data_IF_117453851627
#
_entry.id   IF_117453851627
#
_cell.length_a   1.000
_cell.length_b   1.000
_cell.length_c   1.000
_cell.angle_alpha   90.00
_cell.angle_beta   90.00
_cell.angle_gamma   90.00
#
_symmetry.space_group_name_H-M   'P 1'
#
loop_
_entity.id
_entity.type
_entity.pdbx_description
1 polymer ?
#
# COMPACT_ATOMS: atom_id res chain seq x y z
N UNK A 1 3.26 -18.51 -31.07
CA UNK A 1 4.18 -19.10 -30.18
C UNK A 1 5.72 -18.41 -29.68
N UNK A 2 6.25 -18.55 -30.51
CA UNK A 2 7.66 -17.61 -30.12
C UNK A 2 7.53 -16.13 -29.47
N UNK A 3 7.02 -15.19 -29.66
CA UNK A 3 6.20 -14.07 -29.45
C UNK A 3 6.22 -13.63 -27.94
N UNK A 4 5.09 -14.60 -27.76
CA UNK A 4 4.10 -14.81 -26.66
C UNK A 4 4.77 -15.38 -25.06
N UNK A 5 6.20 -16.25 -25.78
CA UNK A 5 7.15 -16.77 -24.59
C UNK A 5 7.85 -15.67 -24.56
N UNK A 6 8.70 -14.94 -25.39
CA UNK A 6 9.33 -13.68 -25.33
C UNK A 6 8.88 -12.62 -24.41
N UNK A 7 7.28 -11.82 -24.66
CA UNK A 7 6.57 -11.23 -23.99
C UNK A 7 6.17 -11.93 -22.36
N UNK A 8 6.26 -13.05 -22.62
CA UNK A 8 5.91 -13.16 -20.84
C UNK A 8 7.13 -13.50 -20.49
N UNK A 9 8.45 -13.81 -20.56
CA UNK A 9 9.57 -13.41 -20.28
C UNK A 9 10.20 -12.12 -19.86
N UNK A 10 9.51 -11.15 -20.34
CA UNK A 10 9.93 -9.99 -20.90
C UNK A 10 9.54 -9.40 -19.38
N UNK A 11 7.67 -9.35 -18.82
CA UNK A 11 6.96 -9.16 -18.08
C UNK A 11 7.52 -10.20 -16.50
N UNK A 12 7.77 -11.45 -16.54
CA UNK A 12 8.31 -11.97 -15.52
C UNK A 12 9.82 -11.12 -15.43
N UNK A 13 10.71 -10.52 -16.46
CA UNK A 13 12.02 -10.01 -15.81
C UNK A 13 11.70 -8.55 -15.40
N UNK A 14 10.44 -7.87 -15.96
CA UNK A 14 9.85 -6.88 -15.59
C UNK A 14 10.60 -6.38 -13.82
N UNK A 15 11.05 -4.90 -14.09
CA UNK A 15 11.80 -4.32 -12.68
C UNK A 15 10.63 -4.32 -12.00
N UNK A 16 9.35 -4.05 -11.97
CA UNK A 16 7.99 -3.48 -11.19
C UNK A 16 7.70 -5.06 -10.58
N UNK A 17 7.63 -5.96 -11.42
CA UNK A 17 7.32 -7.16 -10.78
C UNK A 17 7.69 -7.96 -10.53
N UNK A 18 9.23 -7.71 -10.01
CA UNK A 18 10.71 -8.17 -9.00
C UNK A 18 10.36 -7.42 -8.21
N UNK A 19 10.06 -6.20 -8.39
CA UNK A 19 10.09 -5.71 -7.07
C UNK A 19 8.54 -5.70 -6.03
N UNK A 20 7.50 -6.14 -7.02
CA UNK A 20 6.35 -6.44 -6.28
C UNK A 20 6.75 -8.06 -5.99
N UNK A 21 7.33 -8.80 -6.06
CA UNK A 21 7.65 -10.43 -5.66
C UNK A 21 8.50 -10.20 -4.18
N UNK A 22 9.43 -9.27 -4.27
CA UNK A 22 10.14 -8.86 -3.29
C UNK A 22 9.11 -8.46 -2.00
N UNK A 23 8.33 -7.48 -2.62
CA UNK A 23 7.09 -7.41 -0.96
C UNK A 23 6.01 -8.35 -0.53
N UNK A 24 5.86 -9.26 -1.46
CA UNK A 24 5.45 -10.84 -1.35
C UNK A 24 6.02 -11.61 -0.42
N UNK A 25 7.13 -11.56 -0.67
CA UNK A 25 8.47 -12.03 0.21
C UNK A 25 8.43 -11.59 1.77
N UNK A 26 8.63 -9.89 1.77
CA UNK A 26 8.55 -9.18 2.71
C UNK A 26 7.57 -9.57 3.44
N UNK A 27 6.36 -9.59 3.37
CA UNK A 27 5.00 -10.05 3.75
C UNK A 27 5.25 -11.18 4.42
N UNK A 28 5.46 -12.11 3.91
CA UNK A 28 5.46 -13.60 4.18
C UNK A 28 6.49 -13.93 5.74
N UNK A 29 7.71 -13.20 5.51
CA UNK A 29 8.30 -12.91 6.92
C UNK A 29 8.16 -12.21 7.47
N UNK A 30 6.89 -11.62 7.73
CA UNK A 30 6.10 -11.15 8.69
C UNK A 30 7.04 -9.63 9.16
N UNK A 31 7.71 -9.30 8.13
CA UNK A 31 8.68 -7.68 8.14
C UNK A 31 7.36 -6.35 8.34
N UNK A 32 6.52 -6.83 7.72
CA UNK A 32 5.44 -5.92 7.55
C UNK A 32 3.83 -6.15 8.06
N UNK A 33 2.97 -5.59 7.89
CA UNK A 33 1.39 -6.47 8.09
C UNK A 33 0.82 -5.94 6.97
N UNK A 34 0.93 -4.70 6.52
CA UNK A 34 0.32 -4.04 4.96
C UNK A 34 1.76 -3.60 3.88
N UNK A 35 1.46 -3.78 2.66
CA UNK A 35 2.21 -3.28 1.52
C UNK A 35 1.41 -2.30 0.94
N UNK A 36 1.97 -1.22 0.49
CA UNK A 36 2.14 -0.53 -0.92
C UNK A 36 2.39 -0.55 -1.83
N UNK A 37 2.14 -1.38 -3.01
CA UNK A 37 2.90 -1.39 -4.14
C UNK A 37 2.24 -0.11 -5.03
N UNK A 38 2.63 1.04 -6.01
CA UNK A 38 2.60 2.01 -6.92
C UNK A 38 2.93 1.59 -7.98
N UNK A 39 2.15 0.84 -9.15
CA UNK A 39 2.99 0.70 -10.41
C UNK A 39 1.97 1.30 -11.91
N UNK A 40 2.23 0.70 -12.84
CA UNK A 40 1.73 0.79 -14.27
C UNK A 40 0.39 -0.48 -14.52
N UNK A 41 -0.61 0.58 -14.69
CA UNK A 41 -1.89 -0.30 -14.77
C UNK A 41 -2.02 -1.13 -15.74
N UNK A 42 -1.37 -1.91 -16.39
CA UNK A 42 -0.79 -3.18 -17.37
C UNK A 42 -0.29 -3.98 -16.39
N UNK A 43 0.05 -4.38 -15.29
CA UNK A 43 0.41 -5.36 -14.29
C UNK A 43 -0.71 -5.49 -13.24
N UNK A 44 -1.40 -5.03 -13.33
CA UNK A 44 -2.87 -5.41 -12.43
C UNK A 44 -3.27 -6.82 -12.21
N UNK A 45 -3.22 -6.90 -13.10
CA UNK A 45 -4.39 -8.37 -13.36
C UNK A 45 -2.84 -9.85 -13.20
N UNK A 46 -1.70 -9.38 -13.07
CA UNK A 46 -0.54 -10.35 -12.85
C UNK A 46 -0.23 -10.21 -11.55
N UNK A 47 -0.30 -8.57 -10.54
CA UNK A 47 -0.49 -8.68 -9.33
C UNK A 47 -1.83 -9.29 -8.77
N UNK A 48 -3.08 -9.26 -9.23
CA UNK A 48 -3.83 -10.00 -8.85
C UNK A 48 -4.08 -11.14 -8.38
N UNK A 49 -3.83 -12.12 -9.73
CA UNK A 49 -3.09 -13.44 -9.74
C UNK A 49 -2.06 -14.02 -8.78
N UNK A 50 -1.16 -12.86 -8.49
CA UNK A 50 0.07 -13.50 -7.23
C UNK A 50 -0.85 -13.55 -6.15
N UNK A 51 -1.50 -11.93 -5.88
CA UNK A 51 -2.04 -12.50 -4.18
C UNK A 51 -3.29 -13.09 -3.78
N UNK A 52 -3.72 -13.18 -4.86
CA UNK A 52 -4.78 -14.73 -4.67
C UNK A 52 -4.28 -15.93 -4.68
N UNK A 53 -3.46 -16.16 -5.16
CA UNK A 53 -2.54 -17.75 -5.31
C UNK A 53 -1.67 -17.57 -3.72
N UNK A 54 -1.51 -16.92 -3.83
CA UNK A 54 -0.82 -16.65 -2.02
C UNK A 54 -1.73 -16.73 -1.00
N UNK A 55 -3.08 -16.49 -1.33
CA UNK A 55 -4.37 -16.43 -0.45
C UNK A 55 -3.96 -15.07 1.04
N UNK A 56 -3.56 -14.07 0.23
CA UNK A 56 -3.45 -12.82 0.83
C UNK A 56 -4.42 -11.67 0.48
N UNK A 57 -4.47 -11.27 1.48
CA UNK A 57 -5.90 -9.96 1.45
C UNK A 57 -5.52 -9.07 1.02
N UNK A 58 -5.85 -8.22 0.18
CA UNK A 58 -5.63 -6.90 -0.74
C UNK A 58 -6.50 -5.77 -1.13
N UNK A 59 -6.39 -4.99 -1.31
CA UNK A 59 -7.62 -3.97 -1.94
C UNK A 59 -6.64 -3.01 -3.62
N UNK A 60 -6.97 -3.14 -4.19
CA UNK A 60 -6.58 -2.11 -5.12
C UNK A 60 -7.15 -0.98 -5.21
N UNK A 61 -6.60 0.60 -5.55
CA UNK A 61 -6.98 1.64 -5.71
C UNK A 61 -6.32 2.10 -7.44
N UNK A 62 -6.68 3.25 -8.05
CA UNK A 62 -6.24 3.36 -9.28
C UNK A 62 -6.72 5.08 -9.26
N UNK A 63 -5.25 5.40 -8.66
CA UNK A 63 -5.49 6.88 -8.67
C UNK A 63 -5.37 7.79 -9.76
N UNK A 64 -5.04 7.03 -10.98
CA UNK A 64 -4.98 7.21 -12.76
C UNK A 64 -5.53 6.67 -13.71
N UNK A 65 -5.53 6.69 -14.22
CA UNK A 65 -5.91 5.69 -15.78
C UNK A 65 -4.55 4.79 -15.96
N UNK A 66 -3.33 5.31 -15.66
CA UNK A 66 -1.90 4.63 -15.99
C UNK A 66 -1.23 4.30 -14.81
N UNK A 67 -2.11 4.08 -13.57
CA UNK A 67 -1.43 3.88 -12.46
C UNK A 67 -2.41 3.25 -11.72
N UNK A 68 -1.97 2.02 -10.73
CA UNK A 68 -2.66 1.61 -9.72
C UNK A 68 -1.77 1.28 -8.36
N UNK A 69 -2.55 1.12 -7.16
CA UNK A 69 -1.96 1.16 -5.83
C UNK A 69 -2.21 0.10 -5.61
N UNK A 70 -1.72 -1.39 -5.32
CA UNK A 70 -2.36 -2.44 -5.05
C UNK A 70 -1.44 -2.53 -3.42
N UNK A 71 -3.02 -2.72 -2.83
CA UNK A 71 -2.72 -3.11 -1.16
C UNK A 71 -2.66 -4.32 -0.70
N UNK A 72 -1.51 -5.14 0.08
CA UNK A 72 -1.84 -6.01 0.18
C UNK A 72 -1.09 -6.50 1.46
N UNK A 73 -1.58 -7.84 2.28
CA UNK A 73 -1.26 -7.90 3.80
C UNK A 73 -2.37 -8.51 4.38
N UNK A 74 -2.21 -8.10 5.85
CA UNK A 74 -3.26 -8.97 6.71
C UNK A 74 -4.44 -8.36 6.48
N UNK A 75 -5.88 -9.18 6.74
CA UNK A 75 -7.12 -9.05 6.80
C UNK A 75 -7.47 -7.64 7.53
N UNK A 76 -7.29 -7.86 8.58
CA UNK A 76 -7.34 -6.62 9.61
C UNK A 76 -6.88 -5.05 9.33
N UNK A 77 -5.57 -5.35 8.36
CA UNK A 77 -5.07 -3.87 7.93
C UNK A 77 -5.79 -3.76 6.61
N UNK A 78 -6.58 -4.43 6.09
CA UNK A 78 -7.37 -4.73 4.80
C UNK A 78 -8.55 -4.09 4.91
N UNK A 79 -9.44 -4.60 5.90
CA UNK A 79 -10.41 -4.04 6.82
C UNK A 79 -10.39 -2.30 7.08
N UNK A 80 -9.50 -2.34 7.66
CA UNK A 80 -9.20 -0.14 7.82
C UNK A 80 -9.28 0.59 6.76
N UNK A 81 -8.07 0.02 5.73
CA UNK A 81 -8.45 0.93 4.65
C UNK A 81 -9.94 0.54 4.06
N UNK A 82 -10.32 -0.78 3.91
CA UNK A 82 -12.03 -0.33 3.26
C UNK A 82 -12.74 0.53 4.10
N UNK A 83 -12.59 0.64 5.59
CA UNK A 83 -13.42 1.70 6.41
C UNK A 83 -13.45 2.69 6.15
N UNK A 84 -11.72 3.61 6.33
CA UNK A 84 -11.36 4.94 5.55
C UNK A 84 -12.19 4.51 4.42
N UNK A 85 -11.88 4.13 3.21
CA UNK A 85 -13.02 4.48 2.10
C UNK A 85 -12.43 5.48 0.77
N UNK A 86 -11.66 6.18 1.13
CA UNK A 86 -10.75 7.03 0.51
C UNK A 86 -9.98 6.44 -0.59
N UNK A 87 -10.23 7.19 -1.55
CA UNK A 87 -9.27 6.03 -3.33
C UNK A 87 -8.52 6.88 -3.42
N UNK A 88 -7.90 8.30 -2.77
CA UNK A 88 -6.53 9.15 -2.70
C UNK A 88 -5.86 9.13 -1.25
N UNK A 89 -4.52 8.33 -1.43
CA UNK A 89 -3.66 9.39 0.07
C UNK A 89 -4.28 11.15 0.60
N UNK A 90 -4.01 11.56 -0.60
CA UNK A 90 -4.06 12.81 -0.55
C UNK A 90 -5.52 13.33 0.92
N UNK A 91 -6.33 12.41 0.79
CA UNK A 91 -7.86 12.82 1.31
C UNK A 91 -7.70 12.28 3.11
N UNK A 92 -6.74 11.89 2.98
CA UNK A 92 -6.57 10.77 4.30
C UNK A 92 -6.37 12.48 5.51
N UNK A 93 -7.10 12.25 6.78
CA UNK A 93 -7.22 12.78 7.97
C UNK A 93 -5.47 12.16 8.27
N UNK A 94 -5.18 13.90 9.52
CA UNK A 94 -3.86 13.08 10.07
C UNK A 94 -3.95 11.86 10.72
N UNK A 95 -4.80 11.47 11.09
CA UNK A 95 -4.53 10.39 12.22
C UNK A 95 -5.42 9.00 11.27
N UNK A 96 -5.38 9.44 9.88
CA UNK A 96 -5.80 8.03 9.08
C UNK A 96 -4.26 7.93 8.22
N UNK A 97 -3.94 9.05 8.19
CA UNK A 97 -2.36 8.79 7.55
C UNK A 97 -1.01 8.40 8.94
N UNK A 98 -1.65 8.64 9.87
CA UNK A 98 -0.92 7.92 11.34
C UNK A 98 -0.96 6.40 11.22
N UNK A 99 -2.16 6.41 10.90
CA UNK A 99 -2.67 4.46 11.25
C UNK A 99 -2.56 4.30 9.82
N UNK A 100 -2.30 4.30 8.62
CA UNK A 100 -1.67 3.98 7.29
C UNK A 100 -0.41 3.62 7.88
N UNK A 101 0.79 4.57 8.68
CA UNK A 101 2.04 4.41 8.34
C UNK A 101 2.37 3.68 9.16
N UNK A 102 1.91 3.19 10.62
CA UNK A 102 1.96 2.01 11.59
C UNK A 102 1.61 0.82 10.89
N UNK A 103 0.50 0.82 9.55
CA UNK A 103 0.33 -0.53 9.56
C UNK A 103 1.50 -0.70 7.99
N UNK A 104 1.59 -0.07 7.52
CA UNK A 104 3.24 0.05 6.44
C UNK A 104 4.47 -0.30 7.50
N UNK A 105 4.02 -0.26 8.59
CA UNK A 105 6.11 -0.70 9.56
C UNK A 105 6.33 0.40 9.18
N UNK A 106 6.09 1.63 9.21
CA UNK A 106 7.26 2.84 9.68
C UNK A 106 7.34 2.81 11.19
N UNK A 107 8.46 3.62 11.65
CA UNK A 107 8.60 3.64 12.80
C UNK A 107 8.12 4.64 13.82
N UNK A 108 7.24 4.40 15.07
CA UNK A 108 6.08 4.87 15.79
C UNK A 108 6.29 6.38 16.18
N UNK A 109 7.91 6.49 16.48
CA UNK A 109 7.91 7.98 16.67
C UNK A 109 8.09 8.62 15.74
N UNK A 110 8.51 8.64 14.68
CA UNK A 110 8.99 9.37 13.15
C UNK A 110 6.98 9.63 12.83
N UNK A 111 6.19 8.91 12.95
CA UNK A 111 5.13 8.75 12.91
C UNK A 111 4.80 10.16 13.71
N UNK A 112 4.75 10.06 15.22
CA UNK A 112 4.20 10.95 15.83
C UNK A 112 4.59 12.38 15.77
N UNK A 113 6.09 12.52 15.53
CA UNK A 113 6.63 13.59 15.15
C UNK A 113 5.99 14.51 13.37
N UNK A 114 5.65 13.67 12.72
CA UNK A 114 5.15 14.05 11.30
C UNK A 114 3.56 14.14 11.94
N UNK A 115 2.69 13.39 12.91
CA UNK A 115 1.25 14.07 13.13
C UNK A 115 1.35 15.87 14.10
N UNK A 116 2.55 15.63 14.63
CA UNK A 116 2.54 16.53 15.47
C UNK A 116 2.57 18.05 14.31
N UNK A 117 3.50 18.23 13.17
CA UNK A 117 4.34 18.67 12.56
C UNK A 117 3.14 19.22 11.50
N UNK A 118 2.30 18.10 11.21
CA UNK A 118 0.96 18.12 10.43
C UNK A 118 -0.09 19.55 11.48
N UNK A 119 -0.38 19.03 12.43
CA UNK A 119 -1.55 19.84 13.51
C UNK A 119 -1.37 21.47 13.56
N UNK A 120 0.47 21.40 14.20
CA UNK A 120 0.81 22.77 13.77
C UNK A 120 0.65 23.32 12.97
N UNK A 121 0.84 23.06 11.91
CA UNK A 121 0.62 23.75 10.27
C UNK A 121 -1.03 24.02 10.56
N UNK A 122 -1.58 23.05 10.62
CA UNK A 122 -3.16 23.37 10.72
C UNK A 122 -3.96 23.95 12.21
N UNK A 123 -3.03 24.57 12.96
CA UNK A 123 -3.22 25.32 13.77
C UNK A 123 -3.99 24.34 15.03
N UNK A 124 -4.30 23.39 14.98
CA UNK A 124 -5.03 22.19 16.13
C UNK A 124 -4.10 21.96 17.28
N UNK A 125 -4.24 22.87 18.26
CA UNK A 125 -3.90 22.68 19.84
C UNK A 125 -4.64 22.69 20.58
N UNK A 126 -5.73 22.12 21.29
CA UNK A 126 -6.49 22.38 22.13
C UNK A 126 -6.01 21.21 23.47
N UNK A 127 -5.89 22.57 24.60
CA UNK A 127 -5.36 21.94 25.79
C UNK A 127 -6.23 20.64 25.86
N UNK A 128 -5.90 19.60 26.66
CA UNK A 128 -6.54 18.51 26.79
C UNK A 128 -6.81 18.99 28.91
N UNK A 129 -8.41 19.65 28.60
CA UNK A 129 -9.13 19.14 29.81
C UNK A 129 -9.46 18.09 30.38
N UNK A 130 -8.69 17.77 31.74
CA UNK A 130 -9.23 16.34 32.01
C UNK A 130 -10.29 16.41 33.13
#
# INVERSE_FOLDING_TARGET
>A
MKAVTEELLRKHFDGNMQVFRHHMYEYQKGLRDLILHTTSSGFRDEMVRMVEKNNVAYLIYSPADTKVNVFFGDERCINVLKTIGENNLSEYTDEEDFMLGIMLGYDRLKQCERFLERNVKNGMVEVLVG
#
